data_IF_286497638303
#
_entry.id   IF_286497638303
#
_cell.length_a   1.000
_cell.length_b   1.000
_cell.length_c   1.000
_cell.angle_alpha   90.00
_cell.angle_beta   90.00
_cell.angle_gamma   90.00
#
_symmetry.space_group_name_H-M   'P 1'
#
loop_
_entity.id
_entity.type
_entity.pdbx_description
1 polymer ?
#
# COMPACT_ATOMS: atom_id res chain seq x y z
N UNK A 1 14.56 4.87 20.54
CA UNK A 1 14.81 5.05 18.81
C UNK A 1 15.52 6.26 18.00
N UNK A 2 16.10 5.92 17.26
CA UNK A 2 16.58 7.03 16.65
C UNK A 2 15.49 7.49 15.43
N UNK A 3 15.56 8.70 14.81
CA UNK A 3 14.44 9.15 13.83
C UNK A 3 14.44 8.50 12.90
N UNK A 4 15.57 7.95 12.28
CA UNK A 4 15.60 6.98 11.04
C UNK A 4 15.48 5.79 11.40
N UNK A 5 15.67 5.27 12.58
CA UNK A 5 15.05 3.89 13.18
C UNK A 5 13.93 3.81 13.24
N UNK A 6 13.10 4.91 13.76
CA UNK A 6 11.53 5.22 13.23
C UNK A 6 11.03 5.24 12.13
N UNK A 7 11.57 5.88 11.51
CA UNK A 7 11.44 6.19 10.38
C UNK A 7 11.26 5.33 9.03
N UNK A 8 12.08 3.93 9.14
CA UNK A 8 12.62 2.62 8.72
C UNK A 8 11.41 1.59 9.35
N UNK A 9 10.67 1.42 10.47
CA UNK A 9 9.73 0.71 10.88
C UNK A 9 8.71 1.73 10.37
N UNK A 10 8.39 3.01 10.47
CA UNK A 10 6.68 3.00 9.66
C UNK A 10 6.64 2.33 8.58
N UNK A 11 8.04 3.11 7.73
CA UNK A 11 7.74 2.56 5.90
C UNK A 11 8.17 1.01 5.69
N UNK A 12 8.61 -0.21 6.27
CA UNK A 12 8.25 -0.77 6.25
C UNK A 12 6.75 -1.58 6.51
N UNK A 13 6.36 -0.79 8.09
CA UNK A 13 4.49 -1.51 8.13
C UNK A 13 3.70 -1.10 7.14
N UNK A 14 3.89 -0.12 6.50
CA UNK A 14 3.09 0.67 5.59
C UNK A 14 2.89 -0.02 4.03
N UNK A 15 4.75 0.15 3.85
CA UNK A 15 5.15 -1.10 2.95
C UNK A 15 4.48 -2.61 2.84
N UNK A 16 4.51 -3.36 3.96
CA UNK A 16 3.53 -4.39 4.34
C UNK A 16 2.32 -4.61 3.80
N UNK A 17 1.67 -3.49 5.21
CA UNK A 17 0.09 -3.49 4.69
C UNK A 17 -0.63 -3.00 2.98
N UNK A 18 0.31 -2.37 2.56
CA UNK A 18 0.15 -2.79 0.93
C UNK A 18 0.01 -3.76 0.33
N UNK A 19 1.43 -4.62 0.64
CA UNK A 19 1.67 -5.84 -0.27
C UNK A 19 0.90 -7.21 0.57
N UNK A 20 -0.27 -7.01 1.40
CA UNK A 20 -0.92 -7.72 2.41
C UNK A 20 0.09 -8.57 3.31
N UNK A 21 1.43 -8.07 3.45
CA UNK A 21 2.61 -9.08 4.57
C UNK A 21 1.73 -8.02 6.18
N UNK A 22 2.58 -8.68 6.71
CA UNK A 22 2.74 -8.59 8.11
C UNK A 22 4.09 -8.48 8.61
N UNK A 23 5.44 -7.92 8.60
CA UNK A 23 6.64 -8.11 8.91
C UNK A 23 6.67 -9.05 10.23
N UNK A 24 6.20 -8.33 11.37
CA UNK A 24 6.20 -8.81 12.79
C UNK A 24 5.04 -9.09 13.44
N UNK A 25 4.10 -8.65 12.94
CA UNK A 25 2.80 -8.70 13.82
C UNK A 25 1.90 -10.08 13.49
N UNK A 26 1.58 -11.54 14.46
CA UNK A 26 0.58 -11.62 14.24
C UNK A 26 -0.47 -11.27 13.53
N UNK A 27 -0.75 -11.57 12.06
CA UNK A 27 -1.87 -11.14 11.04
C UNK A 27 -3.14 -10.84 12.25
N UNK A 28 -3.86 -9.29 12.72
CA UNK A 28 -4.87 -9.18 13.27
C UNK A 28 -5.83 -9.51 11.78
N UNK A 29 -6.33 -10.86 11.49
CA UNK A 29 -6.89 -10.70 10.27
C UNK A 29 -8.16 -9.99 10.56
N UNK A 30 -7.99 -9.18 10.02
CA UNK A 30 -9.28 -7.79 10.34
C UNK A 30 -10.20 -8.63 9.69
N UNK A 31 -11.03 -9.30 10.69
CA UNK A 31 -12.63 -10.14 10.20
C UNK A 31 -13.37 -9.11 10.38
N UNK A 32 -14.29 -9.39 9.59
CA UNK A 32 -15.75 -8.50 9.56
C UNK A 32 -16.38 -8.99 10.66
N UNK A 33 -16.99 -7.83 11.28
CA UNK A 33 -17.95 -8.05 12.75
C UNK A 33 -18.94 -8.47 12.32
N UNK A 34 -19.94 -9.60 13.42
CA UNK A 34 -21.12 -10.09 12.71
C UNK A 34 -22.06 -8.78 12.92
N UNK A 35 -22.07 -7.83 13.72
CA UNK A 35 -23.11 -6.53 13.03
C UNK A 35 -22.71 -5.78 11.95
N UNK A 36 -21.29 -6.02 11.21
CA UNK A 36 -20.88 -4.99 10.44
C UNK A 36 -21.33 -5.60 8.77
N UNK A 37 -21.97 -4.48 8.40
CA UNK A 37 -22.06 -4.59 6.76
C UNK A 37 -20.79 -4.73 6.21
N UNK A 38 -20.86 -5.64 4.57
CA UNK A 38 -19.58 -5.58 3.98
C UNK A 38 -19.19 -4.54 3.42
N UNK A 39 -20.17 -3.25 2.74
CA UNK A 39 -19.53 -2.14 2.94
C UNK A 39 -18.87 -1.50 4.22
N UNK A 40 -19.50 -1.68 5.07
CA UNK A 40 -19.01 -0.58 6.80
C UNK A 40 -17.05 -1.65 7.00
N UNK A 41 -17.25 -2.75 6.60
CA UNK A 41 -16.19 -3.62 6.69
C UNK A 41 -14.86 -2.80 5.65
N UNK A 42 -15.55 -2.88 4.39
CA UNK A 42 -14.65 -2.38 3.39
C UNK A 42 -13.74 -0.85 3.34
N UNK A 43 -15.09 -0.28 4.00
CA UNK A 43 -14.40 1.00 4.53
C UNK A 43 -13.56 1.37 5.52
N UNK A 44 -13.86 0.71 6.51
CA UNK A 44 -12.71 0.69 7.52
C UNK A 44 -11.94 0.15 7.51
N UNK A 45 -11.64 -1.30 7.49
CA UNK A 45 -10.32 -2.20 7.20
C UNK A 45 -9.31 -1.93 7.37
N UNK A 46 -8.81 -1.56 5.66
CA UNK A 46 -7.97 -1.11 5.73
C UNK A 46 -7.29 0.55 6.01
N UNK A 47 -8.64 0.97 5.80
CA UNK A 47 -8.35 2.44 6.08
C UNK A 47 -7.76 2.76 7.55
N UNK A 48 -8.03 1.97 8.86
CA UNK A 48 -7.86 1.85 10.43
C UNK A 48 -6.30 1.10 10.13
N UNK A 49 -5.78 0.17 9.27
CA UNK A 49 -4.25 0.23 8.94
C UNK A 49 -3.68 1.47 8.39
N UNK A 50 -3.95 1.96 7.36
CA UNK A 50 -3.19 2.75 6.48
C UNK A 50 -3.13 4.18 7.02
N UNK A 51 -4.04 4.80 7.49
CA UNK A 51 -4.92 6.20 7.75
C UNK A 51 -3.43 6.70 9.07
N UNK A 52 -3.68 5.81 9.89
CA UNK A 52 -2.51 6.44 10.75
C UNK A 52 -1.14 6.05 10.66
N UNK A 53 -0.34 5.01 9.78
CA UNK A 53 0.58 4.99 8.97
C UNK A 53 1.12 6.52 8.24
N UNK A 54 -0.10 6.30 7.44
CA UNK A 54 0.11 7.71 6.02
C UNK A 54 0.58 8.54 7.28
N UNK A 55 -0.50 9.43 8.02
CA UNK A 55 -0.75 10.47 8.93
C UNK A 55 0.72 11.00 9.62
N UNK A 56 1.46 9.47 10.46
CA UNK A 56 3.19 9.32 11.01
C UNK A 56 3.74 9.86 9.80
N UNK A 57 3.59 8.79 8.83
CA UNK A 57 4.58 9.51 7.31
C UNK A 57 4.59 10.98 7.21
N UNK A 58 3.76 11.42 6.86
CA UNK A 58 3.13 12.29 6.82
C UNK A 58 4.44 13.63 7.42
N UNK A 59 4.03 13.32 8.92
CA UNK A 59 4.46 14.20 9.95
C UNK A 59 5.92 14.14 9.64
N UNK A 60 7.17 12.91 8.82
CA UNK A 60 7.93 12.69 9.07
C UNK A 60 8.99 13.22 8.44
N UNK A 61 10.38 13.91 8.68
CA UNK A 61 11.06 14.16 6.74
C UNK A 61 11.66 12.65 6.54
N UNK A 62 12.13 12.31 5.59
CA UNK A 62 12.64 11.42 5.16
C UNK A 62 14.61 11.81 5.22
N UNK A 63 14.99 10.48 5.35
CA UNK A 63 16.13 10.62 5.74
C UNK A 63 16.88 10.75 4.03
N UNK A 64 18.04 11.89 3.52
CA UNK A 64 17.90 11.76 2.99
C UNK A 64 18.48 10.80 1.55
N UNK A 65 18.21 11.06 0.23
CA UNK A 65 17.58 10.06 -1.04
C UNK A 65 17.06 9.12 -1.10
N UNK A 66 15.92 9.34 0.14
CA UNK A 66 14.55 8.61 0.05
C UNK A 66 13.41 9.61 -0.28
N UNK A 67 13.30 11.06 -0.48
CA UNK A 67 12.63 11.80 -1.02
C UNK A 67 11.16 11.31 -1.84
N UNK A 68 11.79 10.68 -3.17
CA UNK A 68 10.76 9.99 -4.23
C UNK A 68 10.61 8.66 -3.62
N UNK A 69 10.62 7.62 -2.72
CA UNK A 69 9.90 6.96 -1.99
C UNK A 69 9.42 6.97 -1.15
N UNK A 70 9.65 8.04 -0.47
CA UNK A 70 8.89 8.52 0.40
C UNK A 70 7.36 9.18 -0.61
N UNK A 71 7.34 9.99 -1.14
CA UNK A 71 6.18 10.44 -2.04
C UNK A 71 5.73 9.58 -2.69
N UNK A 72 6.22 8.61 -3.04
CA UNK A 72 5.40 7.52 -4.50
C UNK A 72 4.71 6.52 -2.87
N UNK A 73 5.34 6.10 -1.98
CA UNK A 73 4.79 5.50 -0.66
C UNK A 73 3.29 6.09 -0.38
N UNK A 74 3.28 7.20 0.41
CA UNK A 74 2.05 8.07 0.36
C UNK A 74 1.11 7.97 -0.56
N UNK A 75 1.72 8.34 -1.66
CA UNK A 75 0.73 7.86 -3.11
C UNK A 75 0.00 6.43 -3.22
N UNK A 76 0.66 5.68 -2.95
CA UNK A 76 0.62 4.37 -3.03
C UNK A 76 -0.92 4.24 -1.84
N UNK A 77 -0.38 4.82 -0.76
CA UNK A 77 -1.42 4.70 0.46
C UNK A 77 -2.92 5.53 0.16
N UNK A 78 -2.44 6.69 -0.59
CA UNK A 78 -3.95 7.35 -0.87
C UNK A 78 -4.69 6.66 -1.71
N UNK A 79 -3.79 6.12 -2.89
CA UNK A 79 -4.56 5.20 -4.53
C UNK A 79 -5.29 3.87 -3.43
N UNK A 80 -4.69 3.49 -2.38
CA UNK A 80 -5.22 2.51 -1.96
C UNK A 80 -6.43 2.52 -1.19
N UNK A 81 -6.31 3.67 -0.19
CA UNK A 81 -7.55 4.38 0.72
C UNK A 81 -9.08 4.69 -0.27
N UNK A 82 -8.64 5.13 -1.35
CA UNK A 82 -9.44 5.81 -2.44
C UNK A 82 -10.06 4.69 -3.23
N UNK A 83 -9.70 3.64 -3.44
CA UNK A 83 -9.74 2.45 -4.28
C UNK A 83 -10.99 1.81 -3.16
N UNK A 84 -10.56 1.80 -1.58
CA UNK A 84 -11.41 0.46 -0.78
C UNK A 84 -12.55 1.60 -0.90
N UNK A 85 -12.38 2.84 -0.56
CA UNK A 85 -13.78 3.81 -0.26
C UNK A 85 -14.76 3.73 -1.66
N UNK A 86 -14.43 3.57 -3.15
CA UNK A 86 -14.78 3.41 -4.38
C UNK A 86 -15.34 2.25 -4.38
N UNK A 87 -14.99 0.78 -3.92
CA UNK A 87 -15.48 -0.13 -3.68
C UNK A 87 -16.56 -0.39 -2.65
N UNK A 88 -16.78 0.05 -1.55
CA UNK A 88 -17.38 0.15 -0.39
C UNK A 88 -18.85 0.80 -1.46
N UNK A 89 -18.75 2.23 -1.90
CA UNK A 89 -19.68 2.72 -2.81
C UNK A 89 -20.36 1.70 -3.31
N UNK A 90 -18.86 1.30 -4.51
CA UNK A 90 -20.20 0.26 -5.66
C UNK A 90 -20.95 -1.10 -4.55
N UNK A 91 -20.57 -1.32 -3.86
CA UNK A 91 -21.19 -2.22 -2.91
C UNK A 91 -22.48 -1.82 -2.18
N UNK A 92 -22.50 -0.85 -1.65
CA UNK A 92 -23.54 0.03 -1.46
C UNK A 92 -24.68 0.43 -2.66
N UNK A 93 -24.20 1.59 -3.66
CA UNK A 93 -25.09 1.29 -4.84
C UNK A 93 -25.66 -0.29 -5.43
N UNK A 94 -24.74 -1.17 -5.63
CA UNK A 94 -25.27 -2.45 -6.33
C UNK A 94 -25.97 -3.08 -5.13
N UNK A 95 -26.44 -2.82 -3.58
CA UNK A 95 -27.55 -3.85 -2.63
C UNK A 95 -28.73 -2.46 -2.30
N UNK A 96 -28.51 -0.94 -3.18
CA UNK A 96 -29.63 -0.77 -3.40
C UNK A 96 -30.45 -0.69 -5.04
N UNK A 97 -29.87 -1.50 -5.61
CA UNK A 97 -30.07 -1.55 -6.77
C UNK A 97 -30.32 -0.16 -7.86
N UNK A 98 -29.34 0.32 -7.39
CA UNK A 98 -28.40 1.56 -8.79
C UNK A 98 -27.18 1.01 -9.00
N UNK A 99 -27.90 0.51 -10.24
CA UNK A 99 -26.59 -0.41 -10.95
C UNK A 99 -25.71 0.63 -12.12
N UNK A 100 -26.39 1.43 -11.99
CA UNK A 100 -25.73 2.43 -12.80
C UNK A 100 -24.56 3.46 -11.95
N UNK A 101 -24.89 3.67 -11.11
CA UNK A 101 -23.72 4.41 -9.74
C UNK A 101 -22.78 3.64 -9.56
N UNK A 102 -23.60 1.70 -9.42
CA UNK A 102 -22.32 0.64 -9.69
C UNK A 102 -21.24 0.60 -10.03
N UNK A 103 -21.73 1.12 -11.93
CA UNK A 103 -20.84 0.75 -12.86
C UNK A 103 -19.66 1.72 -12.55
N UNK A 104 -20.57 2.86 -12.28
CA UNK A 104 -19.35 4.41 -11.90
C UNK A 104 -17.94 3.85 -11.30
N UNK A 105 -18.90 3.74 -10.28
CA UNK A 105 -17.56 3.12 -9.05
C UNK A 105 -16.77 2.02 -9.13
N UNK A 106 -17.38 0.69 -10.11
CA UNK A 106 -16.10 0.14 -10.54
C UNK A 106 -15.29 0.28 -11.65
N UNK A 107 -15.84 0.99 -12.39
CA UNK A 107 -15.00 1.90 -13.15
C UNK A 107 -12.94 2.88 -12.43
N UNK A 108 -13.71 3.39 -11.64
CA UNK A 108 -13.28 4.31 -11.04
C UNK A 108 -12.19 3.15 -10.05
N UNK A 109 -12.51 2.02 -9.49
CA UNK A 109 -11.76 1.07 -8.61
C UNK A 109 -10.83 0.58 -9.78
N UNK A 110 -11.54 0.12 -11.05
CA UNK A 110 -10.45 -0.34 -11.81
C UNK A 110 -9.31 0.93 -12.15
N UNK A 111 -9.66 1.78 -12.30
CA UNK A 111 -8.60 3.45 -12.59
C UNK A 111 -7.50 3.69 -11.31
N UNK A 112 -8.08 3.18 -10.05
CA UNK A 112 -7.46 3.22 -9.19
C UNK A 112 -6.52 2.22 -8.91
N UNK A 113 -6.83 1.34 -8.84
CA UNK A 113 -5.88 -0.15 -9.31
C UNK A 113 -4.76 0.08 -10.56
N UNK A 114 -5.07 0.58 -11.41
CA UNK A 114 -4.26 0.69 -12.13
C UNK A 114 -2.99 1.73 -11.77
N UNK A 115 -3.46 2.74 -11.29
CA UNK A 115 -2.68 4.02 -10.67
C UNK A 115 -2.28 3.15 -9.40
N UNK A 116 -2.14 1.98 -8.60
CA UNK A 116 -1.76 1.62 -7.89
C UNK A 116 -0.50 0.77 -8.55
N UNK A 117 -0.43 -0.17 -8.81
CA UNK A 117 0.49 -0.77 -10.18
C UNK A 117 1.39 0.01 -10.79
N UNK A 118 0.85 1.56 -11.40
CA UNK A 118 2.14 2.06 -12.06
C UNK A 118 3.25 2.87 -10.62
N UNK A 119 2.43 3.57 -9.96
CA UNK A 119 3.21 4.06 -8.33
C UNK A 119 3.45 3.33 -7.85
N UNK A 120 3.34 1.36 -7.58
CA UNK A 120 4.35 0.55 -7.29
C UNK A 120 5.50 -0.27 -7.39
N UNK A 121 5.42 0.09 -8.83
CA UNK A 121 6.22 -0.03 -10.00
C UNK A 121 7.59 0.92 -9.59
N UNK A 122 7.27 2.38 -9.75
CA UNK A 122 8.10 3.88 -9.44
C UNK A 122 8.43 3.62 -8.48
N UNK A 123 7.68 3.18 -6.86
CA UNK A 123 7.90 2.71 -5.78
C UNK A 123 9.47 1.94 -5.46
N UNK A 124 9.32 0.88 -6.44
CA UNK A 124 10.57 -0.21 -6.06
C UNK A 124 11.60 0.46 -7.31
N UNK A 125 11.70 1.33 -8.26
CA UNK A 125 12.66 1.31 -9.03
C UNK A 125 13.17 2.72 -8.22
N UNK A 126 12.66 3.66 -7.10
CA UNK A 126 13.33 4.69 -6.34
C UNK A 126 13.64 3.89 -5.12
N UNK A 127 13.07 2.77 -4.84
CA UNK A 127 14.26 1.93 -3.79
C UNK A 127 15.44 1.27 -3.88
N UNK A 128 15.62 0.91 -4.87
CA UNK A 128 16.79 0.63 -5.94
C UNK A 128 17.50 1.57 -5.89
N UNK A 129 17.44 2.64 -6.59
CA UNK A 129 18.26 4.05 -7.20
C UNK A 129 18.75 4.31 -6.03
N UNK A 130 17.71 4.58 -4.58
CA UNK A 130 18.32 4.94 -3.36
C UNK A 130 19.54 3.74 -2.87
N UNK A 131 19.27 2.58 -3.23
CA UNK A 131 20.24 1.78 -3.03
C UNK A 131 21.41 1.54 -2.96
N UNK A 132 21.35 1.87 -4.66
CA UNK A 132 22.52 2.10 -5.49
C UNK A 132 23.25 3.50 -5.05
N UNK A 133 23.17 4.53 -5.00
CA UNK A 133 23.65 5.74 -4.46
C UNK A 133 24.15 5.33 -3.09
N UNK A 134 23.45 4.61 -1.63
CA UNK A 134 23.61 4.65 -0.51
C UNK A 134 23.46 3.19 -0.37
N UNK A 135 24.47 2.24 -0.49
CA UNK A 135 24.25 0.88 -0.01
C UNK A 135 24.16 0.53 1.21
N UNK A 136 23.08 -0.32 1.74
CA UNK A 136 22.68 -0.83 2.65
C UNK A 136 20.83 0.10 3.30
N UNK A 137 20.74 1.28 2.27
CA UNK A 137 19.38 1.47 2.68
C UNK A 137 18.27 1.09 2.34
N UNK A 138 18.39 -0.37 1.84
CA UNK A 138 17.26 -1.22 2.10
C UNK A 138 17.41 -2.39 3.58
N UNK A 139 18.37 -2.31 3.82
CA UNK A 139 18.75 -3.00 5.13
C UNK A 139 17.98 -2.19 5.99
N UNK A 140 18.54 -0.82 6.28
CA UNK A 140 17.73 0.45 6.98
C UNK A 140 16.36 0.26 7.22
N UNK A 141 15.91 0.25 6.17
CA UNK A 141 14.35 0.14 5.75
C UNK A 141 14.16 -1.23 6.19
N UNK A 142 14.73 -2.34 6.42
CA UNK A 142 14.23 -3.43 6.65
C UNK A 142 13.65 -4.15 5.32
N UNK A 143 14.18 -3.86 4.11
CA UNK A 143 13.33 -4.54 2.76
C UNK A 143 14.20 -5.16 2.10
N UNK A 144 15.03 -5.83 2.80
CA UNK A 144 15.88 -6.66 2.01
C UNK A 144 15.41 -7.81 1.04
N UNK A 145 14.62 -8.09 2.04
CA UNK A 145 14.04 -9.68 1.45
C UNK A 145 12.29 -9.75 1.34
N UNK A 146 12.36 -8.37 1.18
CA UNK A 146 10.65 -8.12 0.35
C UNK A 146 10.63 -7.57 -0.66
N UNK A 147 11.69 -6.65 -1.00
CA UNK A 147 11.74 -6.03 -2.63
C UNK A 147 11.98 -6.89 -3.29
N UNK A 148 10.70 -7.58 -4.61
CA UNK A 148 11.29 -8.30 -5.59
C UNK A 148 12.52 -8.06 -6.57
N UNK A 149 13.67 -8.84 -6.51
CA UNK A 149 15.00 -8.62 -7.38
C UNK A 149 14.34 -8.48 -9.03
N UNK A 150 15.06 -7.82 -9.47
CA UNK A 150 14.64 -8.34 -11.06
C UNK A 150 14.55 -9.07 -12.00
N UNK A 151 15.25 -10.20 -11.14
CA UNK A 151 15.47 -11.63 -11.43
C UNK A 151 14.00 -12.43 -11.28
N UNK A 152 13.86 -12.42 -10.44
CA UNK A 152 12.42 -12.91 -10.10
C UNK A 152 11.03 -12.97 -11.07
N UNK A 153 11.00 -11.79 -11.95
CA UNK A 153 10.69 -11.30 -13.00
C UNK A 153 10.67 -12.44 -14.35
N UNK A 154 12.28 -13.28 -14.34
CA UNK A 154 12.61 -13.36 -15.60
C UNK A 154 11.74 -15.57 -15.19
N UNK A 155 11.75 -15.88 -13.87
CA UNK A 155 11.17 -17.49 -13.70
C UNK A 155 9.64 -17.59 -13.78
N UNK A 156 9.09 -16.45 -13.93
CA UNK A 156 7.67 -16.78 -14.27
C UNK A 156 7.57 -17.01 -16.06
N UNK A 157 8.65 -16.11 -16.58
CA UNK A 157 8.27 -16.13 -18.09
C UNK A 157 8.99 -17.55 -18.42
N UNK A 158 9.49 -18.13 -17.95
CA UNK A 158 10.14 -19.52 -18.47
C UNK A 158 9.33 -21.09 -17.75
N UNK A 159 8.35 -20.44 -17.57
CA UNK A 159 7.00 -21.62 -17.15
C UNK A 159 6.15 -21.72 -18.23
N UNK A 160 5.73 -20.61 -19.50
CA UNK A 160 5.10 -21.42 -20.72
C UNK A 160 5.78 -22.21 -21.34
#
# INVERSE_FOLDING_TARGET
MSDAARYGELFRRAYAALHGGAPDEKAAFVQRRSDESLEEFLARSRREALAPLRDALQAMTPPAGLDDAHRLLLEAIECALEADAALAAQVRAYGCGDYQQSIQHSERVAVLAQRAVEVDRELIRALWLAEEATPGTLAALGLVDVLPRGDDTRRLSEEE
#
